data_IF_179487148890
#
_entry.id   IF_179487148890
#
_cell.length_a   1.000
_cell.length_b   1.000
_cell.length_c   1.000
_cell.angle_alpha   90.00
_cell.angle_beta   90.00
_cell.angle_gamma   90.00
#
_symmetry.space_group_name_H-M   'P 1'
#
loop_
_entity.id
_entity.type
_entity.pdbx_description
1 polymer ?
#
# COMPACT_ATOMS: atom_id res chain seq x y z
N UNK A 1 -26.72 -23.12 -10.26
CA UNK A 1 -27.90 -21.95 -9.56
C UNK A 1 -26.50 -20.93 -8.62
N UNK A 2 -26.03 -19.65 -9.46
CA UNK A 2 -25.01 -19.03 -8.69
C UNK A 2 -25.89 -18.77 -7.42
N UNK A 3 -25.39 -18.55 -5.96
CA UNK A 3 -25.73 -18.20 -4.99
C UNK A 3 -25.66 -16.88 -5.10
N UNK A 4 -26.51 -15.50 -5.17
CA UNK A 4 -26.21 -14.00 -4.46
C UNK A 4 -25.59 -14.02 -3.89
N UNK A 5 -24.79 -13.00 -3.41
CA UNK A 5 -23.61 -12.66 -2.04
C UNK A 5 -24.73 -12.25 -1.52
N UNK A 6 -24.85 -12.92 -0.18
CA UNK A 6 -25.82 -12.28 0.99
C UNK A 6 -25.28 -10.88 1.16
N UNK A 7 -25.99 -9.64 1.31
CA UNK A 7 -26.00 -8.33 1.51
C UNK A 7 -24.88 -8.13 2.58
N UNK A 8 -24.44 -9.02 3.81
CA UNK A 8 -23.26 -9.11 4.90
C UNK A 8 -22.11 -8.97 3.76
N UNK A 9 -22.37 -10.42 3.09
CA UNK A 9 -20.89 -11.00 2.47
C UNK A 9 -20.48 -9.73 1.32
N UNK A 10 -21.44 -8.81 1.21
CA UNK A 10 -21.03 -7.73 0.25
C UNK A 10 -20.11 -6.98 1.08
N UNK A 11 -20.90 -6.89 2.28
CA UNK A 11 -20.39 -5.89 2.95
C UNK A 11 -19.12 -5.68 3.57
N UNK A 12 -19.15 -7.23 4.31
CA UNK A 12 -17.60 -7.72 4.45
C UNK A 12 -16.76 -7.73 3.73
N UNK A 13 -16.90 -7.53 2.37
CA UNK A 13 -16.03 -7.40 1.87
C UNK A 13 -15.27 -5.85 1.24
N UNK A 14 -16.40 -5.40 1.04
CA UNK A 14 -16.23 -3.84 1.29
C UNK A 14 -15.38 -3.39 2.17
N UNK A 15 -15.51 -3.70 3.65
CA UNK A 15 -14.40 -3.74 4.88
C UNK A 15 -13.57 -4.21 4.38
N UNK A 16 -12.90 -5.42 4.15
CA UNK A 16 -12.08 -5.94 3.63
C UNK A 16 -11.05 -5.04 2.82
N UNK A 17 -11.86 -4.29 2.07
CA UNK A 17 -10.50 -4.13 1.02
C UNK A 17 -10.58 -2.90 1.69
N UNK A 18 -11.10 -2.06 2.00
CA UNK A 18 -10.75 -0.62 2.94
C UNK A 18 -9.99 -0.78 3.82
N UNK A 19 -9.88 -1.87 4.45
CA UNK A 19 -8.83 -2.12 5.48
C UNK A 19 -7.53 -3.07 4.80
N UNK A 20 -7.44 -3.45 3.87
CA UNK A 20 -6.02 -3.96 3.30
C UNK A 20 -5.60 -2.83 2.47
N UNK A 21 -6.46 -1.99 1.83
CA UNK A 21 -5.66 -0.46 1.26
C UNK A 21 -5.48 0.56 2.52
N UNK A 22 -5.78 0.48 3.85
CA UNK A 22 -5.08 1.11 4.83
C UNK A 22 -3.55 0.62 5.94
N UNK A 23 -3.96 -0.75 5.22
CA UNK A 23 -2.61 -1.47 6.11
C UNK A 23 -1.90 -1.31 5.02
N UNK A 24 -2.04 -1.66 3.13
CA UNK A 24 -1.03 -1.33 2.56
C UNK A 24 -0.59 0.15 2.52
N UNK A 25 -1.02 0.88 2.90
CA UNK A 25 -0.62 2.52 2.92
C UNK A 25 0.40 2.59 4.22
N UNK A 26 -0.12 1.84 5.08
CA UNK A 26 1.46 1.64 6.82
C UNK A 26 2.43 0.93 6.16
N UNK A 27 2.02 -0.45 5.53
CA UNK A 27 3.48 -0.81 4.70
C UNK A 27 4.35 -0.06 4.16
N UNK A 28 3.59 0.60 2.82
CA UNK A 28 4.62 1.50 2.26
C UNK A 28 5.35 2.44 2.73
N UNK A 29 4.44 3.55 4.21
CA UNK A 29 5.16 3.96 4.84
C UNK A 29 6.46 3.73 5.86
N UNK A 30 5.99 2.21 5.78
CA UNK A 30 7.16 1.63 7.19
C UNK A 30 8.55 1.26 6.45
N UNK A 31 8.15 0.90 5.18
CA UNK A 31 9.51 0.22 4.21
C UNK A 31 10.23 1.57 3.99
N UNK A 32 9.32 2.53 3.44
CA UNK A 32 10.45 3.32 2.99
C UNK A 32 11.13 4.33 4.31
N UNK A 33 10.13 4.54 5.19
CA UNK A 33 10.49 4.85 6.52
C UNK A 33 12.81 4.29 7.02
N UNK A 34 12.27 2.65 6.99
CA UNK A 34 13.03 1.85 7.56
C UNK A 34 14.56 1.88 6.24
N UNK A 35 14.26 1.80 4.76
CA UNK A 35 15.04 1.71 4.04
C UNK A 35 15.55 3.27 4.04
N UNK A 36 15.09 4.39 4.31
CA UNK A 36 15.25 5.59 3.96
C UNK A 36 16.29 6.09 6.14
N UNK A 37 15.66 5.38 6.94
CA UNK A 37 16.90 5.40 8.03
C UNK A 37 18.21 4.72 7.99
N UNK A 38 18.32 3.39 7.08
CA UNK A 38 19.06 2.82 6.82
C UNK A 38 20.27 3.70 6.36
N UNK A 39 19.70 3.73 5.13
CA UNK A 39 20.48 5.35 4.68
C UNK A 39 21.09 6.31 4.96
N UNK A 40 20.19 6.77 6.01
CA UNK A 40 20.72 8.01 7.04
C UNK A 40 21.69 7.11 7.95
N UNK A 41 22.02 6.08 8.45
CA UNK A 41 22.86 5.42 9.26
C UNK A 41 24.21 5.12 8.26
N UNK A 42 24.58 4.72 7.24
CA UNK A 42 25.61 4.33 6.66
C UNK A 42 26.11 5.55 6.11
N UNK A 43 24.95 6.84 6.15
CA UNK A 43 26.26 8.31 5.80
C UNK A 43 26.51 8.44 4.72
N UNK A 44 25.73 7.56 3.21
CA UNK A 44 26.15 8.19 2.44
C UNK A 44 24.87 7.36 1.57
N UNK A 45 24.04 7.98 0.46
CA UNK A 45 23.18 7.37 -0.25
C UNK A 45 23.61 6.56 -1.57
N UNK A 46 23.57 5.45 -1.60
CA UNK A 46 23.80 4.65 -2.94
C UNK A 46 23.06 4.99 -3.71
N UNK A 47 23.64 4.83 -5.54
CA UNK A 47 22.28 4.86 -6.08
C UNK A 47 21.78 3.84 -6.50
N UNK A 48 21.96 2.75 -5.53
CA UNK A 48 20.88 1.73 -4.85
C UNK A 48 19.86 1.98 -4.02
N UNK A 49 20.25 2.77 -3.34
CA UNK A 49 19.21 3.15 -2.09
C UNK A 49 18.07 4.02 -2.69
N UNK A 50 18.54 5.03 -3.99
CA UNK A 50 18.08 6.35 -4.90
C UNK A 50 16.98 5.81 -5.83
N UNK A 51 17.52 4.02 -6.31
CA UNK A 51 16.79 3.82 -7.33
C UNK A 51 15.50 2.70 -6.30
N UNK A 52 15.86 2.86 -5.32
CA UNK A 52 14.99 1.37 -4.59
C UNK A 52 13.68 2.84 -3.65
N UNK A 53 14.23 3.42 -2.91
CA UNK A 53 13.41 4.63 -3.35
C UNK A 53 12.50 5.16 -4.09
N UNK A 54 13.04 5.80 -4.95
CA UNK A 54 12.20 6.14 -6.11
C UNK A 54 11.15 4.86 -6.01
N UNK A 55 11.26 3.53 -6.78
CA UNK A 55 10.53 2.41 -7.14
C UNK A 55 9.39 2.35 -5.86
N UNK A 56 10.01 2.15 -4.78
CA UNK A 56 9.08 1.72 -3.59
C UNK A 56 7.94 3.47 -3.56
N UNK A 57 8.23 4.41 -3.48
CA UNK A 57 7.70 5.51 -3.47
C UNK A 57 6.56 5.46 -4.92
N UNK A 58 6.92 5.32 -6.22
CA UNK A 58 6.29 4.91 -7.43
C UNK A 58 5.17 3.64 -7.28
N UNK A 59 5.63 2.87 -6.47
CA UNK A 59 4.52 1.90 -6.07
C UNK A 59 3.68 2.70 -5.22
N UNK A 60 4.28 3.02 -4.04
CA UNK A 60 3.31 3.62 -3.07
C UNK A 60 1.94 4.63 -3.32
N UNK A 61 2.53 5.61 -4.53
CA UNK A 61 1.87 6.44 -5.20
C UNK A 61 0.62 5.71 -6.00
N UNK A 62 0.99 4.39 -6.71
CA UNK A 62 -0.01 3.98 -7.43
C UNK A 62 -0.57 3.13 -6.48
N UNK A 63 -0.11 2.58 -5.29
CA UNK A 63 -1.32 2.02 -3.92
C UNK A 63 -2.40 3.15 -3.51
N UNK A 64 -1.94 3.98 -3.31
CA UNK A 64 -2.76 5.32 -3.29
C UNK A 64 -3.68 5.72 -4.17
N UNK A 65 -3.38 5.21 -5.63
CA UNK A 65 -4.59 5.29 -6.62
C UNK A 65 -5.46 4.33 -6.82
N UNK A 66 -4.95 3.19 -6.21
CA UNK A 66 -5.89 1.94 -6.36
C UNK A 66 -6.81 2.35 -4.98
N UNK A 67 -6.76 3.34 -4.80
CA UNK A 67 -8.24 3.38 -3.49
C UNK A 67 -9.09 2.63 -3.63
N UNK A 68 -9.98 2.08 -2.66
CA UNK A 68 -11.37 1.67 -2.88
C UNK A 68 -12.28 2.63 -3.35
N UNK A 69 -12.94 2.79 -4.74
CA UNK A 69 -13.96 3.47 -4.76
C UNK A 69 -14.92 2.87 -4.30
N UNK A 70 -15.83 3.17 -3.99
CA UNK A 70 -17.42 2.47 -3.63
C UNK A 70 -17.85 2.46 -4.79
N UNK A 71 -17.97 1.59 -5.98
CA UNK A 71 -18.95 1.56 -6.94
C UNK A 71 -20.41 1.34 -6.27
N UNK A 72 -20.99 2.62 -6.61
CA UNK A 72 -22.54 2.96 -6.70
C UNK A 72 -23.30 1.54 -7.31
#
# INVERSE_FOLDING_TARGET
MFRKPSGESVAFLARLRSSIWILGISSWLFGIADRSIAALMDGYLSALDIAQLFTASFFFVSWLFLKPTKLF
#
